data_IF_990044731514
#
_entry.id   IF_990044731514
#
_cell.length_a   1.000
_cell.length_b   1.000
_cell.length_c   1.000
_cell.angle_alpha   90.00
_cell.angle_beta   90.00
_cell.angle_gamma   90.00
#
_symmetry.space_group_name_H-M   'P 1'
#
loop_
_entity.id
_entity.type
_entity.pdbx_description
1 polymer ?
#
# COMPACT_ATOMS: atom_id res chain seq x y z
N UNK A 1 15.95 -45.48 -3.36
CA UNK A 1 16.33 -43.92 -2.44
C UNK A 1 15.75 -42.50 -3.16
N UNK A 2 14.25 -42.20 -2.67
CA UNK A 2 13.90 -41.47 -4.12
C UNK A 2 14.19 -40.11 -2.94
N UNK A 3 14.57 -39.43 -3.54
CA UNK A 3 14.96 -38.06 -3.39
C UNK A 3 13.73 -37.36 -3.60
N UNK A 4 13.23 -36.70 -2.44
CA UNK A 4 11.63 -35.64 -2.68
C UNK A 4 12.58 -34.64 -3.49
N UNK A 5 12.11 -33.88 -4.52
CA UNK A 5 12.27 -32.69 -4.56
C UNK A 5 11.25 -31.72 -4.53
N UNK A 6 10.92 -30.89 -3.17
CA UNK A 6 10.03 -30.07 -2.81
C UNK A 6 10.83 -29.02 -4.09
N UNK A 7 9.99 -28.71 -4.96
CA UNK A 7 9.99 -27.59 -5.63
C UNK A 7 9.72 -26.34 -4.91
N UNK A 8 10.16 -25.69 -4.28
CA UNK A 8 10.11 -24.56 -3.40
C UNK A 8 10.04 -23.60 -4.58
N UNK A 9 8.57 -23.52 -5.05
CA UNK A 9 8.38 -21.91 -5.32
C UNK A 9 9.11 -21.01 -4.66
N UNK A 10 10.22 -20.64 -5.04
CA UNK A 10 10.76 -18.79 -4.20
C UNK A 10 9.97 -18.06 -4.97
N UNK A 11 9.37 -17.65 -4.27
CA UNK A 11 8.84 -16.51 -4.52
C UNK A 11 9.56 -15.29 -4.65
N UNK A 12 10.24 -14.70 -5.75
CA UNK A 12 10.94 -13.71 -5.86
C UNK A 12 11.00 -12.89 -4.72
N UNK A 13 11.73 -12.75 -4.28
CA UNK A 13 11.39 -11.43 -3.20
C UNK A 13 10.68 -10.22 -3.89
N UNK A 14 9.71 -9.76 -3.17
CA UNK A 14 9.21 -8.34 -3.73
C UNK A 14 10.12 -7.65 -3.49
N UNK A 15 10.47 -7.02 -4.71
CA UNK A 15 11.86 -6.27 -4.91
C UNK A 15 11.76 -5.42 -3.56
N UNK A 16 13.32 -5.72 -2.70
CA UNK A 16 12.99 -4.98 -1.44
C UNK A 16 13.38 -3.62 -1.51
N UNK A 17 12.84 -2.42 -1.03
CA UNK A 17 12.77 -1.58 -0.96
C UNK A 17 13.95 -1.27 -0.69
N UNK A 18 15.37 -0.35 -1.20
CA UNK A 18 16.22 -0.05 -1.26
C UNK A 18 16.44 1.18 -0.07
N UNK A 19 17.13 0.82 1.39
CA UNK A 19 17.04 1.94 2.61
C UNK A 19 18.39 2.06 2.77
N UNK A 20 19.11 2.06 1.52
CA UNK A 20 20.03 3.05 1.05
C UNK A 20 19.98 5.03 1.68
N UNK A 21 19.26 5.43 0.42
CA UNK A 21 19.05 6.47 0.35
C UNK A 21 18.32 6.80 1.95
N UNK A 22 17.40 6.48 2.61
CA UNK A 22 16.51 6.64 3.74
C UNK A 22 17.63 6.70 4.70
N UNK A 23 18.82 5.43 4.94
CA UNK A 23 19.68 5.88 5.97
C UNK A 23 20.46 6.86 5.92
N UNK A 24 20.29 7.34 4.83
CA UNK A 24 21.32 8.76 4.63
C UNK A 24 20.54 10.09 5.21
N UNK A 25 19.63 10.25 5.01
CA UNK A 25 18.49 10.91 5.42
C UNK A 25 17.96 10.87 7.12
N UNK A 26 17.63 9.95 7.27
CA UNK A 26 16.78 9.54 8.26
C UNK A 26 17.31 10.23 9.74
N UNK A 27 18.52 10.57 10.22
CA UNK A 27 18.92 11.63 10.79
C UNK A 27 18.11 13.05 10.90
N UNK A 28 17.88 13.34 9.45
CA UNK A 28 17.80 15.05 9.19
C UNK A 28 16.14 14.38 9.51
N UNK A 29 15.60 13.90 9.05
CA UNK A 29 14.14 13.61 8.97
C UNK A 29 13.38 13.44 10.39
N UNK A 30 14.56 12.74 11.64
CA UNK A 30 14.44 12.55 12.91
C UNK A 30 14.23 13.99 13.54
N UNK A 31 15.36 14.37 13.33
CA UNK A 31 15.32 15.85 13.73
C UNK A 31 14.20 16.49 13.67
N UNK A 32 13.96 16.63 12.03
CA UNK A 32 12.65 17.41 12.03
C UNK A 32 10.77 16.74 12.51
N UNK A 33 11.32 15.84 12.60
CA UNK A 33 10.01 15.09 13.55
C UNK A 33 10.08 15.48 15.02
N UNK A 34 11.23 15.77 15.59
CA UNK A 34 11.15 16.19 17.17
C UNK A 34 10.92 17.35 16.88
N UNK A 35 11.18 18.45 16.13
CA UNK A 35 11.31 19.79 16.33
C UNK A 35 9.72 20.07 15.86
N UNK A 36 9.27 19.42 14.82
CA UNK A 36 7.40 19.51 14.92
C UNK A 36 6.85 18.75 15.90
N UNK A 37 7.19 18.09 16.50
CA UNK A 37 6.22 17.61 17.99
C UNK A 37 6.61 18.48 19.38
N UNK A 38 7.83 19.17 19.28
CA UNK A 38 8.14 20.17 20.24
C UNK A 38 7.04 21.43 19.68
N UNK A 39 7.20 21.67 18.49
CA UNK A 39 6.36 22.79 18.51
C UNK A 39 5.09 23.03 18.91
N UNK A 40 4.94 21.43 18.44
CA UNK A 40 3.25 20.92 18.71
C UNK A 40 2.62 21.33 20.31
N UNK A 41 3.93 20.47 21.04
CA UNK A 41 3.80 20.57 22.16
C UNK A 41 3.49 21.68 23.10
N UNK A 42 4.13 22.98 22.37
CA UNK A 42 4.29 23.99 23.15
C UNK A 42 2.97 25.14 22.58
N UNK A 43 2.56 24.65 21.55
CA UNK A 43 1.18 25.22 20.69
C UNK A 43 0.17 24.23 22.18
N UNK A 44 0.18 23.23 22.28
CA UNK A 44 -0.62 23.01 23.59
C UNK A 44 -0.84 23.19 24.38
N UNK A 45 0.66 23.24 25.18
CA UNK A 45 0.66 24.26 26.31
C UNK A 45 0.23 25.67 26.46
N UNK A 46 0.77 26.19 25.58
CA UNK A 46 0.12 27.47 25.56
C UNK A 46 -1.40 27.43 25.15
N UNK A 47 -2.05 27.01 24.62
CA UNK A 47 -3.79 26.64 24.37
C UNK A 47 -4.38 26.45 25.76
N UNK A 48 -3.96 25.11 26.57
CA UNK A 48 -4.29 24.96 28.00
C UNK A 48 -4.49 26.48 28.87
N UNK A 49 -3.25 27.26 28.34
CA UNK A 49 -2.87 28.65 29.45
C UNK A 49 -4.19 29.21 28.65
N UNK A 50 -4.33 29.32 28.04
CA UNK A 50 -5.78 30.52 26.84
C UNK A 50 -4.77 31.69 26.45
N UNK A 51 -3.25 31.11 25.69
CA UNK A 51 -2.27 32.05 24.73
C UNK A 51 -1.98 30.83 24.32
N UNK A 52 -2.95 30.09 23.24
CA UNK A 52 -2.38 29.61 22.47
C UNK A 52 -1.99 30.34 20.96
N UNK A 53 -0.52 29.88 20.03
CA UNK A 53 -0.26 31.09 19.40
C UNK A 53 -0.24 30.04 17.68
N UNK A 54 -0.78 30.86 17.02
CA UNK A 54 -0.71 29.68 16.06
C UNK A 54 0.69 29.53 14.98
N UNK A 55 1.29 30.46 15.47
CA UNK A 55 2.90 30.35 15.14
C UNK A 55 3.27 29.15 15.36
N UNK A 56 3.21 28.50 16.13
CA UNK A 56 3.57 27.33 16.60
C UNK A 56 3.19 25.82 15.58
N UNK A 57 2.03 26.20 15.88
CA UNK A 57 1.60 25.16 14.17
C UNK A 57 1.97 25.30 13.15
N UNK A 58 2.47 26.47 12.53
CA UNK A 58 2.98 27.17 11.84
C UNK A 58 4.86 26.47 11.40
N UNK A 59 5.07 26.33 12.42
CA UNK A 59 6.61 26.11 12.89
C UNK A 59 6.52 24.17 12.74
N UNK A 60 5.68 23.84 13.31
CA UNK A 60 5.08 21.94 13.29
C UNK A 60 5.10 21.93 11.53
N UNK A 61 4.24 22.82 10.96
CA UNK A 61 3.54 22.43 9.25
C UNK A 61 5.25 23.14 8.66
N UNK A 62 5.95 23.50 9.23
CA UNK A 62 7.52 23.83 8.19
C UNK A 62 8.41 22.53 8.51
N UNK A 63 8.47 22.07 9.55
CA UNK A 63 9.01 21.10 9.79
C UNK A 63 8.74 19.74 9.07
N UNK A 64 7.05 19.66 9.46
CA UNK A 64 6.97 18.41 8.66
C UNK A 64 7.11 18.53 7.12
N UNK A 65 6.76 19.60 6.34
CA UNK A 65 6.95 19.83 5.06
C UNK A 65 8.96 19.44 4.58
N UNK A 66 9.74 19.35 5.60
CA UNK A 66 10.97 19.46 5.48
C UNK A 66 11.13 17.80 5.25
N UNK A 67 10.80 17.11 6.38
CA UNK A 67 10.21 15.31 6.68
C UNK A 67 9.75 15.19 4.99
N UNK A 68 8.37 16.06 4.34
CA UNK A 68 7.78 15.67 2.79
C UNK A 68 8.95 15.31 1.55
N UNK A 69 9.55 16.42 2.16
CA UNK A 69 10.39 16.97 1.13
C UNK A 69 11.87 15.40 0.72
N UNK A 70 12.01 15.21 2.12
CA UNK A 70 13.10 14.02 1.93
C UNK A 70 12.09 12.96 1.76
N UNK A 71 11.23 12.72 2.47
CA UNK A 71 10.59 11.22 2.03
C UNK A 71 10.13 11.18 0.17
N UNK A 72 10.10 12.32 -0.75
CA UNK A 72 9.97 12.50 -1.64
C UNK A 72 11.20 12.31 -2.41
N UNK A 73 12.03 12.22 -2.42
CA UNK A 73 13.56 11.80 -2.60
C UNK A 73 13.71 10.75 -2.40
N UNK A 74 13.62 10.51 -1.34
CA UNK A 74 14.10 8.70 -0.96
C UNK A 74 12.75 7.49 -1.86
N UNK A 75 11.75 8.28 -2.09
CA UNK A 75 10.78 7.69 -3.16
C UNK A 75 9.49 6.86 -2.22
N UNK A 76 9.45 7.28 -0.96
CA UNK A 76 8.47 6.88 -0.17
C UNK A 76 6.82 7.36 -0.55
N UNK A 77 6.38 7.09 -1.61
CA UNK A 77 5.21 8.12 -2.19
C UNK A 77 4.49 7.59 -0.87
N UNK A 78 3.96 6.68 -0.48
CA UNK A 78 2.77 6.00 0.44
C UNK A 78 2.99 6.78 1.63
N UNK A 79 3.84 7.05 2.15
CA UNK A 79 4.33 7.83 3.31
C UNK A 79 4.45 9.32 3.15
N UNK A 80 5.14 9.44 1.91
CA UNK A 80 4.67 11.05 1.55
C UNK A 80 3.05 11.09 1.46
N UNK A 81 2.66 10.58 0.57
CA UNK A 81 0.98 10.95 0.64
C UNK A 81 0.62 10.79 2.10
N UNK A 82 0.57 10.45 3.04
CA UNK A 82 0.55 10.09 4.81
C UNK A 82 0.83 11.73 5.49
N UNK A 83 2.34 11.64 5.40
CA UNK A 83 2.89 12.82 5.33
C UNK A 83 2.07 14.42 5.07
N UNK A 84 1.65 14.44 3.73
CA UNK A 84 0.25 15.54 2.82
C UNK A 84 -0.59 15.72 3.70
N UNK A 85 -1.36 14.29 4.05
CA UNK A 85 -2.58 14.51 4.71
C UNK A 85 -2.77 15.24 5.83
N UNK A 86 -1.68 14.80 6.22
CA UNK A 86 -1.52 15.77 7.99
C UNK A 86 -0.82 16.77 7.88
N UNK A 87 -0.21 17.64 6.94
CA UNK A 87 0.46 19.16 6.39
C UNK A 87 -1.07 19.78 6.12
N UNK A 88 -1.96 19.34 5.78
CA UNK A 88 -3.24 19.61 4.57
C UNK A 88 -3.78 20.12 6.36
N UNK A 89 -3.95 19.08 7.12
CA UNK A 89 -4.84 19.35 8.32
C UNK A 89 -4.41 20.34 9.25
N UNK A 90 -3.07 20.72 9.26
CA UNK A 90 -1.95 21.52 9.81
C UNK A 90 -2.26 22.90 8.95
N UNK A 91 -2.39 22.58 8.18
CA UNK A 91 -2.87 23.89 7.37
C UNK A 91 -4.44 24.36 7.12
N UNK A 92 -5.08 23.67 7.37
CA UNK A 92 -6.39 23.98 7.62
C UNK A 92 -7.33 24.53 9.58
N UNK A 93 -5.94 24.02 10.58
CA UNK A 93 -5.83 24.93 11.35
C UNK A 93 -5.33 26.25 11.34
N UNK A 94 -4.18 26.41 10.71
CA UNK A 94 -3.60 27.73 10.82
C UNK A 94 -4.74 28.63 9.89
N UNK A 95 -5.33 27.99 9.06
CA UNK A 95 -6.28 28.87 8.44
C UNK A 95 -7.71 28.89 8.98
N UNK A 96 -7.36 28.69 10.38
CA UNK A 96 -9.08 28.66 10.94
C UNK A 96 -10.02 27.66 10.37
N UNK A 97 -9.86 26.61 9.68
CA UNK A 97 -10.92 25.99 9.11
C UNK A 97 -11.31 24.75 9.59
N UNK A 98 -10.33 24.09 10.63
CA UNK A 98 -10.38 23.28 11.26
C UNK A 98 -9.91 23.50 12.96
N UNK A 99 -10.94 23.47 14.05
CA UNK A 99 -10.27 23.44 15.23
C UNK A 99 -9.17 23.03 15.79
N UNK A 100 -8.48 23.43 16.56
CA UNK A 100 -7.51 23.40 17.30
C UNK A 100 -7.79 22.40 18.73
N UNK A 101 -8.68 21.82 18.88
CA UNK A 101 -9.10 21.06 20.06
C UNK A 101 -7.86 19.85 20.12
N UNK A 102 -8.41 19.65 21.91
CA UNK A 102 -7.62 18.18 21.92
C UNK A 102 -7.54 17.45 20.90
N UNK A 103 -8.48 16.60 20.99
CA UNK A 103 -8.51 15.51 19.92
C UNK A 103 -7.80 15.52 18.60
N UNK A 104 -7.52 16.42 17.66
CA UNK A 104 -6.74 17.25 16.58
C UNK A 104 -4.99 17.21 17.05
N UNK A 105 -5.33 17.73 18.39
CA UNK A 105 -3.88 17.68 18.32
C UNK A 105 -3.08 16.34 19.15
N UNK A 106 -3.87 15.57 19.51
CA UNK A 106 -3.42 14.14 19.71
C UNK A 106 -3.92 13.43 18.37
N UNK A 107 -4.51 13.49 17.18
CA UNK A 107 -4.42 12.91 16.49
C UNK A 107 -2.63 13.21 15.85
N UNK A 108 -2.59 14.49 15.51
CA UNK A 108 -1.05 15.34 15.06
C UNK A 108 0.04 13.95 15.28
N UNK A 109 -0.34 14.27 17.13
CA UNK A 109 1.21 13.84 17.70
C UNK A 109 1.55 12.34 17.22
N UNK A 110 0.30 11.58 17.42
CA UNK A 110 -0.08 10.28 17.12
C UNK A 110 0.60 9.97 15.59
N UNK A 111 0.13 10.89 14.56
CA UNK A 111 1.04 10.76 13.25
C UNK A 111 2.34 10.89 12.96
N UNK A 112 2.64 12.33 13.26
CA UNK A 112 4.30 12.22 13.81
C UNK A 112 4.88 11.03 14.23
N UNK A 113 4.80 10.69 15.27
CA UNK A 113 5.02 9.48 15.84
C UNK A 113 5.10 8.19 14.75
N UNK A 114 4.16 7.80 13.94
CA UNK A 114 3.80 6.93 13.26
C UNK A 114 5.03 7.02 12.12
N UNK A 115 5.09 7.90 11.55
CA UNK A 115 6.11 8.25 10.63
C UNK A 115 7.72 7.80 10.84
N UNK A 116 7.89 8.28 12.24
CA UNK A 116 9.18 7.60 12.90
C UNK A 116 9.42 6.46 12.94
N UNK A 117 8.32 5.58 13.65
CA UNK A 117 8.17 4.38 13.82
C UNK A 117 7.74 3.26 12.21
N UNK A 118 7.49 4.09 11.39
CA UNK A 118 7.34 3.22 9.88
C UNK A 118 8.66 3.35 9.44
N UNK A 119 9.56 4.49 9.30
CA UNK A 119 10.63 4.72 8.75
C UNK A 119 11.70 4.14 9.91
N UNK A 120 11.37 3.81 11.15
CA UNK A 120 12.49 2.58 11.61
C UNK A 120 12.18 1.12 11.28
N UNK A 121 10.99 0.63 11.19
CA UNK A 121 10.73 -0.56 10.66
C UNK A 121 11.47 -1.05 9.73
N UNK A 122 11.03 0.24 8.54
CA UNK A 122 11.87 0.05 7.39
C UNK A 122 13.42 0.29 6.78
N UNK A 123 14.09 0.54 7.99
CA UNK A 123 15.59 0.56 8.56
C UNK A 123 15.75 -1.12 8.86
N UNK A 124 14.91 -1.21 10.05
CA UNK A 124 14.79 -2.81 10.07
C UNK A 124 14.57 -3.74 9.37
N UNK A 125 14.20 -3.24 8.39
CA UNK A 125 14.13 -4.86 6.67
C UNK A 125 12.37 -4.93 7.35
N UNK A 126 11.90 -4.12 7.92
CA UNK A 126 10.21 -4.39 7.27
C UNK A 126 9.82 -4.04 6.06
N UNK A 127 8.71 -5.07 5.16
CA UNK A 127 8.34 -4.48 3.69
C UNK A 127 7.75 -3.17 4.10
N UNK A 128 8.05 -2.31 2.94
CA UNK A 128 7.04 -1.01 2.89
C UNK A 128 5.50 -1.23 2.75
N UNK A 129 4.79 -0.92 3.29
CA UNK A 129 3.23 -1.33 3.63
C UNK A 129 2.78 -0.58 3.72
N UNK A 130 2.60 1.06 3.16
CA UNK A 130 1.80 2.39 3.23
C UNK A 130 0.28 1.77 3.50
N UNK A 131 -0.28 0.83 3.40
CA UNK A 131 -1.34 0.49 3.82
C UNK A 131 -1.87 0.17 5.27
N UNK A 132 -0.75 0.45 6.05
CA UNK A 132 -0.56 -0.09 7.19
C UNK A 132 -1.14 1.25 8.41
N UNK A 133 -1.02 2.38 7.58
CA UNK A 133 -1.49 3.73 8.07
C UNK A 133 -3.03 4.01 7.77
N UNK A 134 -3.64 3.51 7.32
CA UNK A 134 -4.59 3.94 6.54
C UNK A 134 -5.55 4.00 7.51
N UNK A 135 -5.92 3.42 8.58
CA UNK A 135 -6.69 3.97 9.95
C UNK A 135 -6.32 5.20 9.98
N UNK A 136 -5.00 5.36 10.51
CA UNK A 136 -4.95 7.19 11.00
C UNK A 136 -5.00 8.18 9.80
N UNK A 137 -4.95 7.79 8.50
CA UNK A 137 -4.95 7.93 7.41
C UNK A 137 -6.28 9.10 7.16
N UNK A 138 -7.33 7.93 7.74
CA UNK A 138 -8.70 8.09 7.23
C UNK A 138 -9.35 9.10 8.36
N UNK A 139 -8.57 9.05 9.37
CA UNK A 139 -8.68 9.92 11.21
C UNK A 139 -8.32 11.24 10.39
N UNK A 140 -7.28 11.84 9.79
CA UNK A 140 -6.81 12.69 9.51
C UNK A 140 -7.83 13.06 8.35
N UNK A 141 -8.19 12.82 7.59
CA UNK A 141 -8.84 13.48 6.16
C UNK A 141 -10.29 13.42 6.77
N UNK A 142 -10.93 13.02 7.98
CA UNK A 142 -12.16 12.96 8.78
C UNK A 142 -11.71 14.08 9.13
N UNK A 143 -10.99 14.49 9.77
CA UNK A 143 -10.86 15.82 10.93
C UNK A 143 -11.06 16.87 9.99
N UNK A 144 -10.14 16.85 8.65
CA UNK A 144 -9.96 17.97 7.45
C UNK A 144 -11.83 17.82 7.06
N UNK A 145 -13.02 16.93 7.70
CA UNK A 145 -13.99 17.39 6.81
C UNK A 145 -14.52 16.48 5.71
N UNK A 146 -13.15 15.45 5.36
CA UNK A 146 -13.34 14.89 3.44
C UNK A 146 -14.03 13.27 4.37
N UNK A 147 -14.81 13.19 3.58
CA UNK A 147 -16.11 11.57 3.58
C UNK A 147 -15.79 10.62 2.99
N UNK A 148 -15.32 10.85 2.00
CA UNK A 148 -14.66 9.84 0.87
C UNK A 148 -13.33 9.58 1.13
N UNK A 149 -12.75 8.45 1.74
CA UNK A 149 -11.14 8.06 1.98
C UNK A 149 -10.81 7.13 1.19
N UNK A 150 -10.42 6.54 0.54
CA UNK A 150 -9.89 5.07 -0.20
C UNK A 150 -8.65 4.47 0.38
N UNK A 151 -8.97 3.38 0.09
CA UNK A 151 -7.66 2.77 0.30
C UNK A 151 -6.73 2.59 -0.75
N UNK A 152 -7.09 3.13 -1.77
CA UNK A 152 -6.44 3.47 -3.21
C UNK A 152 -5.41 4.17 -2.86
N UNK A 153 -5.73 5.40 -1.85
CA UNK A 153 -4.88 6.40 -1.51
C UNK A 153 -3.78 6.56 -1.05
N UNK A 154 -3.46 5.18 -0.31
CA UNK A 154 -2.25 4.68 0.45
C UNK A 154 -1.44 3.25 -0.49
N UNK A 155 -2.59 3.36 -1.58
CA UNK A 155 -2.02 1.53 -2.77
C UNK A 155 -0.76 1.84 -3.46
N UNK A 156 0.95 1.65 -2.96
CA UNK A 156 1.31 2.05 -3.64
C UNK A 156 2.32 0.89 -4.09
N UNK A 157 1.62 -0.25 -5.03
CA UNK A 157 2.11 -1.57 -5.39
C UNK A 157 3.93 -1.27 -6.31
N UNK A 158 4.96 -2.39 -6.21
CA UNK A 158 5.29 -2.21 -6.95
C UNK A 158 4.90 -2.76 -8.32
N UNK A 159 5.22 -1.56 -9.19
CA UNK A 159 5.22 -1.89 -10.58
C UNK A 159 6.09 -2.58 -11.42
N UNK A 160 7.26 -2.86 -10.73
CA UNK A 160 8.26 -3.44 -11.53
C UNK A 160 8.40 -4.93 -11.43
N UNK A 161 7.88 -5.63 -10.88
CA UNK A 161 7.21 -7.05 -10.65
C UNK A 161 6.84 -7.81 -12.22
N UNK A 162 7.34 -8.61 -12.78
CA UNK A 162 8.00 -9.43 -13.70
C UNK A 162 7.03 -10.80 -13.93
N UNK A 163 6.50 -11.56 -14.71
CA UNK A 163 6.61 -12.65 -14.68
C UNK A 163 7.95 -13.48 -14.88
N UNK A 164 8.17 -14.77 -14.74
CA UNK A 164 9.85 -15.56 -14.58
C UNK A 164 9.33 -15.38 -16.08
N UNK A 165 10.79 -15.64 -16.57
CA UNK A 165 11.40 -16.37 -17.94
C UNK A 165 10.82 -17.12 -18.37
N UNK A 166 9.87 -17.65 -19.75
CA UNK A 166 9.67 -19.03 -20.01
C UNK A 166 10.61 -19.26 -20.45
N UNK A 167 10.91 -20.78 -20.44
CA UNK A 167 11.71 -21.63 -20.76
C UNK A 167 11.64 -22.33 -22.62
N UNK A 168 10.43 -21.95 -22.57
CA UNK A 168 10.02 -22.68 -23.87
C UNK A 168 8.48 -20.84 -24.48
N UNK A 169 8.97 -20.76 -25.48
CA UNK A 169 8.18 -19.29 -26.74
C UNK A 169 6.59 -19.96 -25.96
N UNK A 170 5.54 -18.88 -26.01
CA UNK A 170 4.25 -19.50 -25.88
C UNK A 170 3.70 -20.06 -27.68
N UNK A 171 3.56 -20.79 -27.83
CA UNK A 171 2.73 -21.05 -29.32
C UNK A 171 1.78 -19.97 -29.56
N UNK A 172 2.08 -19.59 -30.92
CA UNK A 172 1.48 -18.03 -31.67
C UNK A 172 -0.03 -19.29 -31.91
N UNK A 173 -0.71 -18.56 -31.22
CA UNK A 173 -2.03 -19.02 -31.53
C UNK A 173 -2.57 -18.05 -32.34
N UNK A 174 -3.13 -18.93 -33.72
CA UNK A 174 -4.46 -18.01 -34.61
C UNK A 174 -5.64 -17.57 -34.17
N UNK A 175 -5.90 -15.89 -34.65
CA UNK A 175 -6.36 -15.55 -34.32
C UNK A 175 -7.69 -15.82 -33.70
N UNK A 176 -8.11 -17.12 -34.47
CA UNK A 176 -9.91 -18.10 -34.10
C UNK A 176 -9.10 -18.46 -32.80
N UNK A 177 -7.99 -19.52 -32.89
CA UNK A 177 -7.77 -20.53 -31.79
C UNK A 177 -7.93 -19.63 -30.56
N UNK A 178 -7.40 -18.41 -30.92
CA UNK A 178 -7.42 -17.61 -29.39
C UNK A 178 -8.76 -17.21 -29.02
N UNK A 179 -9.56 -16.81 -29.63
CA UNK A 179 -10.66 -16.68 -29.23
C UNK A 179 -11.28 -17.49 -28.94
N UNK A 180 -11.24 -18.78 -29.44
CA UNK A 180 -12.25 -19.40 -29.03
C UNK A 180 -11.59 -20.26 -27.31
N UNK A 181 -10.39 -20.14 -26.92
CA UNK A 181 -9.50 -20.33 -25.61
C UNK A 181 -10.04 -19.41 -24.97
N UNK A 182 -10.11 -18.12 -25.36
CA UNK A 182 -10.93 -16.70 -24.59
C UNK A 182 -12.27 -16.80 -24.55
N UNK A 183 -12.80 -17.65 -24.75
CA UNK A 183 -14.44 -18.14 -25.06
C UNK A 183 -14.45 -18.68 -23.52
N UNK A 184 -13.94 -20.37 -23.87
CA UNK A 184 -13.75 -21.62 -22.90
C UNK A 184 -13.27 -21.03 -22.01
N UNK A 185 -12.26 -20.18 -21.70
CA UNK A 185 -11.60 -20.05 -20.48
C UNK A 185 -12.35 -19.09 -19.22
N UNK A 186 -13.31 -17.99 -20.41
CA UNK A 186 -13.77 -17.54 -19.94
C UNK A 186 -15.04 -18.26 -19.09
N UNK A 187 -16.19 -19.43 -19.59
CA UNK A 187 -17.06 -19.39 -19.04
C UNK A 187 -16.40 -20.84 -18.28
N UNK A 188 -15.19 -21.19 -17.91
CA UNK A 188 -14.48 -21.67 -16.63
C UNK A 188 -14.42 -21.05 -15.70
N UNK A 189 -14.02 -19.68 -15.89
CA UNK A 189 -13.77 -18.75 -15.01
C UNK A 189 -15.07 -18.40 -14.21
N UNK A 190 -16.33 -18.41 -14.99
CA UNK A 190 -17.66 -17.71 -14.65
C UNK A 190 -18.27 -18.93 -13.80
N UNK A 191 -17.95 -20.00 -13.88
CA UNK A 191 -18.33 -21.93 -13.28
C UNK A 191 -17.71 -21.51 -12.00
N UNK A 192 -16.18 -21.08 -11.62
CA UNK A 192 -15.55 -21.12 -10.76
C UNK A 192 -16.19 -20.01 -9.49
N UNK A 193 -16.47 -19.08 -10.35
CA UNK A 193 -16.72 -17.56 -9.59
C UNK A 193 -18.26 -18.25 -8.51
N UNK A 194 -19.21 -18.56 -9.16
CA UNK A 194 -20.32 -19.15 -9.08
C UNK A 194 -20.24 -19.77 -7.95
N UNK A 195 -19.26 -21.20 -8.24
CA UNK A 195 -19.41 -22.11 -7.35
C UNK A 195 -18.48 -21.42 -5.80
N UNK A 196 -17.32 -20.41 -6.32
CA UNK A 196 -16.69 -20.07 -4.97
C UNK A 196 -18.09 -18.66 -3.98
N UNK A 197 -18.99 -18.07 -5.08
CA UNK A 197 -19.81 -17.81 -4.14
C UNK A 197 -20.91 -18.32 -3.46
N UNK A 198 -21.38 -19.44 -3.84
CA UNK A 198 -22.25 -20.50 -3.36
C UNK A 198 -21.62 -21.18 -2.15
N UNK A 199 -20.48 -21.37 -2.02
CA UNK A 199 -19.90 -22.07 -0.86
C UNK A 199 -18.49 -21.50 -0.59
N UNK A 200 -18.53 -20.00 -0.11
CA UNK A 200 -16.92 -19.44 0.13
C UNK A 200 -16.04 -20.35 0.99
N UNK A 201 -16.04 -21.06 1.82
CA UNK A 201 -15.51 -21.79 2.42
C UNK A 201 -14.66 -22.95 2.15
N UNK A 202 -15.42 -23.67 0.21
CA UNK A 202 -14.62 -24.09 -0.19
C UNK A 202 -13.92 -23.96 -2.10
N UNK A 203 -12.47 -24.18 -1.21
CA UNK A 203 -11.46 -23.48 -2.06
C UNK A 203 -11.42 -24.21 -3.90
N UNK A 204 -12.55 -24.90 -4.07
CA UNK A 204 -12.81 -25.61 -5.44
C UNK A 204 -12.57 -24.57 -6.25
N UNK A 205 -13.92 -23.80 -6.35
CA UNK A 205 -13.87 -22.72 -7.02
C UNK A 205 -13.12 -21.82 -7.43
N UNK A 206 -12.67 -21.01 -6.38
CA UNK A 206 -10.98 -20.64 -6.66
C UNK A 206 -10.34 -21.01 -7.14
N UNK A 207 -9.51 -22.48 -6.77
CA UNK A 207 -8.90 -23.12 -7.95
C UNK A 207 -8.88 -23.57 -9.26
N UNK A 208 -10.46 -23.10 -9.91
CA UNK A 208 -11.02 -23.72 -11.00
C UNK A 208 -10.79 -22.42 -11.69
N UNK A 209 -11.04 -21.42 -11.19
CA UNK A 209 -11.05 -19.38 -11.97
C UNK A 209 -8.83 -19.42 -11.87
N UNK A 210 -8.25 -19.88 -10.75
CA UNK A 210 -6.98 -20.23 -11.22
C UNK A 210 -6.44 -20.70 -12.51
N UNK A 211 -7.04 -21.79 -12.77
CA UNK A 211 -6.59 -22.78 -13.75
C UNK A 211 -7.51 -21.94 -15.35
N UNK A 212 -8.23 -21.29 -15.22
CA UNK A 212 -8.59 -20.73 -16.07
C UNK A 212 -7.73 -19.19 -16.52
N UNK A 213 -7.46 -18.54 -15.40
CA UNK A 213 -6.24 -17.38 -15.68
C UNK A 213 -4.98 -17.95 -16.14
N UNK A 214 -4.51 -18.76 -15.74
CA UNK A 214 -3.20 -19.95 -15.81
C UNK A 214 -2.93 -20.01 -17.40
N UNK A 215 -3.95 -20.95 -17.61
CA UNK A 215 -4.30 -21.27 -19.02
C UNK A 215 -4.26 -19.74 -19.97
N UNK A 216 -4.85 -18.96 -19.91
CA UNK A 216 -5.14 -17.52 -20.51
C UNK A 216 -3.24 -16.94 -20.08
N UNK A 217 -3.20 -16.97 -19.22
CA UNK A 217 -1.25 -16.42 -19.06
C UNK A 217 -0.05 -17.24 -20.22
N UNK A 218 -0.59 -18.68 -19.95
CA UNK A 218 0.22 -19.65 -20.74
C UNK A 218 -0.01 -18.69 -22.36
N UNK A 219 -0.88 -18.59 -22.92
CA UNK A 219 -1.22 -17.76 -24.55
C UNK A 219 -0.99 -16.43 -24.28
N UNK A 220 -0.53 -15.84 -23.80
CA UNK A 220 -0.01 -14.48 -24.23
C UNK A 220 1.19 -14.51 -24.47
N UNK A 221 1.39 -13.36 -25.51
CA UNK A 221 3.14 -13.44 -26.17
C UNK A 221 3.35 -12.25 -25.76
N UNK A 222 2.44 -10.77 -25.34
CA UNK A 222 2.94 -9.72 -25.30
C UNK A 222 3.18 -9.55 -23.98
N UNK A 223 4.08 -9.16 -23.14
CA UNK A 223 4.43 -8.58 -21.79
C UNK A 223 4.21 -8.24 -21.00
N UNK A 224 3.46 -7.24 -21.59
CA UNK A 224 2.31 -6.37 -20.59
C UNK A 224 1.00 -6.96 -20.26
N UNK A 225 0.45 -7.79 -21.25
CA UNK A 225 -1.10 -8.64 -21.24
C UNK A 225 -0.75 -9.93 -20.33
N UNK A 226 0.83 -10.59 -20.61
CA UNK A 226 1.19 -11.92 -19.37
C UNK A 226 1.16 -11.43 -17.86
N UNK A 227 2.31 -10.28 -17.96
CA UNK A 227 2.23 -9.42 -16.63
C UNK A 227 0.93 -9.64 -16.00
N UNK A 228 -0.11 -8.77 -16.73
CA UNK A 228 -1.58 -8.77 -15.97
C UNK A 228 -2.10 -9.79 -15.52
N UNK A 229 -2.16 -11.54 -16.15
CA UNK A 229 -2.64 -12.28 -16.24
C UNK A 229 -1.83 -13.59 -14.76
N UNK A 230 -0.62 -13.04 -15.05
CA UNK A 230 0.49 -13.47 -13.97
C UNK A 230 0.38 -13.04 -12.72
N UNK A 231 0.10 -11.80 -12.11
CA UNK A 231 -0.87 -10.62 -11.38
C UNK A 231 -1.41 -11.60 -10.92
N UNK A 232 -3.22 -11.72 -11.54
CA UNK A 232 -4.29 -12.34 -11.25
C UNK A 232 -4.48 -13.54 -11.08
N UNK A 233 -3.25 -14.53 -11.32
CA UNK A 233 -2.90 -15.56 -11.01
C UNK A 233 -2.48 -15.48 -9.66
N UNK A 234 -1.46 -14.95 -9.31
CA UNK A 234 -0.88 -14.34 -7.94
C UNK A 234 -1.71 -14.36 -6.96
N UNK A 235 -2.63 -13.70 -7.44
CA UNK A 235 -4.36 -13.19 -6.12
C UNK A 235 -4.85 -14.39 -6.02
N UNK A 236 -4.94 -15.22 -7.03
CA UNK A 236 -5.91 -16.28 -7.03
C UNK A 236 -5.61 -17.54 -6.65
N UNK A 237 -4.08 -17.37 -6.18
CA UNK A 237 -3.58 -18.23 -5.68
C UNK A 237 -3.42 -18.14 -4.21
N UNK A 238 -2.87 -17.37 -4.29
CA UNK A 238 -2.79 -16.62 -2.37
C UNK A 238 -4.40 -16.81 -1.51
N UNK A 239 -5.25 -16.45 -2.71
CA UNK A 239 -6.59 -16.01 -1.98
C UNK A 239 -6.72 -18.08 -2.02
N UNK A 240 -6.23 -19.08 -2.58
CA UNK A 240 -6.77 -20.52 -2.52
C UNK A 240 -5.83 -21.16 -1.40
N UNK A 241 -5.29 -20.38 -1.13
CA UNK A 241 -4.26 -20.82 -0.20
C UNK A 241 -4.48 -20.33 0.98
N UNK A 242 -5.63 -19.61 1.16
CA UNK A 242 -6.23 -18.84 2.24
C UNK A 242 -4.90 -17.63 2.89
N UNK A 243 -3.92 -16.98 2.17
CA UNK A 243 -3.38 -15.86 2.60
C UNK A 243 -4.01 -14.69 2.68
N UNK A 244 -4.59 -14.45 1.33
CA UNK A 244 -5.88 -13.48 1.64
C UNK A 244 -7.49 -13.81 2.13
N UNK A 245 -7.61 -12.51 3.08
CA UNK A 245 -8.80 -13.47 4.01
C UNK A 245 -10.32 -12.76 2.75
N UNK A 246 -11.24 -13.30 3.18
CA UNK A 246 -12.66 -13.46 2.23
C UNK A 246 -13.19 -12.25 2.32
N UNK A 247 -12.91 -11.69 3.46
CA UNK A 247 -13.85 -10.76 3.96
C UNK A 247 -13.26 -9.19 3.73
N UNK A 248 -12.53 -9.33 2.85
CA UNK A 248 -11.97 -7.79 1.96
C UNK A 248 -12.82 -8.00 0.70
N UNK A 249 -13.06 -8.72 0.41
CA UNK A 249 -13.75 -8.98 -0.68
C UNK A 249 -15.59 -8.44 -0.74
N UNK A 250 -15.60 -9.14 0.41
CA UNK A 250 -17.51 -8.58 0.76
C UNK A 250 -17.53 -7.20 1.06
#
# INVERSE_FOLDING_TARGET
PFADRRNGLTMNAATEFDVGPLTWVKSEIDLALERADLALGQYAAGSAAGTGDLTQIKFCRTHLHQVQGALTIVGLDGVTQFSEALEALLEAIEQEKCSADGASIELIKRSLAVIGHYLNDLVSGQPNQPLRLLSLYKELQIARGLKNVSATDLFFPDLSARPPRREVSARKLATAELQLLLRQERAHFQRGLLAWLRAPNERSGVKEMLAAVRSIEASQQASSARTFWWIAGGFLSALAEGAVRDEVIR
#
